data_IF_386925049376
#
_entry.id   IF_386925049376
#
_cell.length_a   1.000
_cell.length_b   1.000
_cell.length_c   1.000
_cell.angle_alpha   90.00
_cell.angle_beta   90.00
_cell.angle_gamma   90.00
#
_symmetry.space_group_name_H-M   'P 1'
#
loop_
_entity.id
_entity.type
_entity.pdbx_description
1 polymer ?
#
# COMPACT_ATOMS: atom_id res chain seq x y z
N UNK A 1 -11.78 -36.06 -2.84
CA UNK A 1 -10.83 -35.43 -3.80
C UNK A 1 -11.37 -33.88 -4.13
N UNK A 2 -10.80 -33.36 -4.23
CA UNK A 2 -10.39 -32.02 -4.10
C UNK A 2 -11.15 -31.04 -4.29
N UNK A 3 -11.62 -29.85 -2.88
CA UNK A 3 -11.98 -29.36 -3.25
C UNK A 3 -10.94 -27.84 -3.51
N UNK A 4 -10.70 -27.69 -4.69
CA UNK A 4 -9.72 -26.86 -5.56
C UNK A 4 -10.33 -25.23 -4.52
N UNK A 5 -9.26 -25.11 -3.77
CA UNK A 5 -8.84 -23.70 -2.31
C UNK A 5 -8.63 -23.33 -3.60
N UNK A 6 -9.58 -22.28 -4.15
CA UNK A 6 -8.94 -20.99 -5.18
C UNK A 6 -8.26 -19.98 -3.36
N UNK A 7 -7.15 -20.17 -4.04
CA UNK A 7 -6.74 -18.86 -2.98
C UNK A 7 -7.44 -17.83 -3.91
N UNK A 8 -8.40 -17.08 -3.44
CA UNK A 8 -8.54 -15.88 -3.90
C UNK A 8 -7.23 -14.74 -3.40
N UNK A 9 -6.20 -14.70 -4.64
CA UNK A 9 -5.81 -13.95 -4.49
C UNK A 9 -6.31 -12.20 -4.79
N UNK A 10 -6.79 -11.66 -3.90
CA UNK A 10 -7.17 -10.89 -3.86
C UNK A 10 -6.14 -9.55 -3.06
N UNK A 11 -5.48 -9.85 -3.62
CA UNK A 11 -4.54 -8.30 -3.85
C UNK A 11 -4.84 -7.34 -4.50
N UNK A 12 -5.97 -6.81 -3.54
CA UNK A 12 -6.41 -5.08 -4.00
C UNK A 12 -5.07 -4.39 -4.51
N UNK A 13 -5.09 -3.47 -5.71
CA UNK A 13 -4.18 -3.11 -6.25
C UNK A 13 -4.53 -1.59 -6.87
N UNK A 14 -4.35 -0.97 -5.74
CA UNK A 14 -4.83 0.85 -6.20
C UNK A 14 -3.77 0.79 -7.26
N UNK A 15 -4.61 1.35 -8.53
CA UNK A 15 -4.37 2.18 -9.87
C UNK A 15 -4.10 3.55 -9.54
N UNK A 16 -3.22 3.99 -8.90
CA UNK A 16 -3.07 5.62 -9.03
C UNK A 16 -2.43 6.04 -10.73
N UNK A 17 -3.59 7.47 -10.85
CA UNK A 17 -2.83 7.85 -11.83
C UNK A 17 -1.78 9.21 -11.05
N UNK A 18 -0.91 9.31 -11.94
CA UNK A 18 0.71 9.73 -11.61
C UNK A 18 0.83 11.02 -13.26
N UNK A 19 1.39 11.86 -12.80
CA UNK A 19 1.53 12.89 -13.54
C UNK A 19 2.89 13.48 -13.67
N UNK A 20 3.70 13.00 -15.14
CA UNK A 20 5.45 13.34 -15.12
C UNK A 20 5.93 13.99 -16.35
N UNK A 21 6.83 15.25 -15.84
CA UNK A 21 7.02 15.99 -16.83
C UNK A 21 8.36 16.11 -17.02
N UNK A 22 9.27 16.20 -17.80
CA UNK A 22 10.84 16.76 -18.19
C UNK A 22 10.86 18.31 -17.49
N UNK A 23 11.82 18.21 -16.66
CA UNK A 23 11.96 20.11 -16.37
C UNK A 23 14.02 19.81 -15.91
N UNK A 24 14.24 20.87 -16.88
CA UNK A 24 15.68 20.78 -16.33
C UNK A 24 16.82 20.06 -16.42
N UNK A 25 15.90 18.93 -17.65
CA UNK A 25 17.13 18.12 -17.84
C UNK A 25 16.77 16.34 -16.88
N UNK A 26 15.72 17.16 -15.89
CA UNK A 26 15.03 15.50 -15.13
C UNK A 26 13.85 15.26 -15.25
N UNK A 27 13.77 13.70 -13.95
CA UNK A 27 12.11 13.78 -14.80
C UNK A 27 11.42 14.17 -13.05
N UNK A 28 10.06 14.81 -12.80
CA UNK A 28 9.67 15.42 -11.83
C UNK A 28 8.28 14.31 -12.34
N UNK A 29 7.91 13.16 -10.82
CA UNK A 29 6.70 12.94 -11.05
C UNK A 29 5.91 13.18 -9.67
N UNK A 30 4.74 13.34 -9.87
CA UNK A 30 3.37 14.24 -9.21
C UNK A 30 1.99 13.02 -8.83
N UNK A 31 1.63 12.97 -7.96
CA UNK A 31 -0.22 12.40 -8.15
C UNK A 31 -0.69 13.14 -7.42
N UNK A 32 -1.62 13.60 -8.42
CA UNK A 32 -2.59 14.71 -8.12
C UNK A 32 -3.57 14.31 -7.21
N UNK A 33 -3.83 13.23 -6.91
CA UNK A 33 -4.81 12.76 -5.83
C UNK A 33 -4.58 13.09 -4.23
N UNK A 34 -2.98 13.27 -4.52
CA UNK A 34 -2.56 13.24 -2.71
C UNK A 34 -1.69 14.54 -2.93
N UNK A 35 -2.60 15.69 -2.77
CA UNK A 35 -2.37 17.32 -2.75
C UNK A 35 -0.71 17.40 -1.49
N UNK A 36 -0.88 16.62 -0.18
CA UNK A 36 0.30 16.81 0.15
C UNK A 36 1.65 16.11 0.04
N UNK A 37 1.41 15.48 -1.02
CA UNK A 37 2.54 14.70 -1.17
C UNK A 37 3.68 15.68 -2.00
N UNK A 38 4.68 15.72 -1.85
CA UNK A 38 5.43 16.14 -2.76
C UNK A 38 6.12 15.37 -3.94
N UNK A 39 6.54 15.91 -4.82
CA UNK A 39 6.87 16.01 -6.21
C UNK A 39 8.34 14.86 -6.17
N UNK A 40 8.38 13.82 -6.71
CA UNK A 40 9.85 13.50 -6.49
C UNK A 40 10.41 13.55 -8.11
N UNK A 41 11.68 13.56 -7.99
CA UNK A 41 12.31 14.02 -8.95
C UNK A 41 13.90 12.80 -9.04
N UNK A 42 13.71 12.70 -10.53
CA UNK A 42 14.75 11.37 -11.07
C UNK A 42 15.62 11.71 -12.12
N UNK A 43 16.67 11.56 -12.73
CA UNK A 43 17.74 11.69 -13.90
C UNK A 43 16.98 10.69 -15.08
N UNK A 44 16.49 9.73 -14.79
CA UNK A 44 15.42 9.04 -15.92
C UNK A 44 13.94 8.62 -15.44
N UNK A 45 13.09 8.43 -16.17
CA UNK A 45 11.57 8.29 -16.40
C UNK A 45 11.23 7.07 -15.61
N UNK A 46 11.99 5.70 -15.88
CA UNK A 46 11.98 4.66 -14.38
C UNK A 46 12.20 4.93 -13.44
N UNK A 47 13.16 5.85 -12.81
CA UNK A 47 13.94 6.09 -11.75
C UNK A 47 12.83 6.86 -10.93
N UNK A 48 12.09 7.88 -11.48
CA UNK A 48 11.01 9.07 -11.01
C UNK A 48 9.84 8.06 -10.72
N UNK A 49 9.22 7.32 -11.85
CA UNK A 49 8.05 6.17 -11.63
C UNK A 49 8.39 5.43 -10.43
N UNK A 50 9.48 4.97 -10.23
CA UNK A 50 10.02 3.75 -8.94
C UNK A 50 9.47 4.66 -7.65
N UNK A 51 10.32 6.20 -7.77
CA UNK A 51 10.14 6.87 -6.48
C UNK A 51 9.21 7.58 -5.77
N UNK A 52 8.31 7.64 -7.06
CA UNK A 52 7.01 8.26 -6.71
C UNK A 52 5.93 7.03 -6.12
N UNK A 53 5.99 5.99 -6.45
CA UNK A 53 5.26 4.92 -6.62
C UNK A 53 5.92 4.48 -5.03
N UNK A 54 6.99 4.39 -4.68
CA UNK A 54 7.48 4.10 -3.16
C UNK A 54 6.77 5.75 -2.50
N UNK A 55 6.57 6.84 -2.69
CA UNK A 55 6.58 7.80 -2.18
C UNK A 55 4.62 7.81 -1.79
N UNK A 56 4.12 7.35 -2.73
CA UNK A 56 2.55 6.99 -3.14
C UNK A 56 2.06 6.22 -1.80
N UNK A 57 2.78 5.10 -2.00
CA UNK A 57 2.74 3.74 -1.11
C UNK A 57 2.65 4.07 0.43
N UNK A 58 4.12 4.76 0.97
CA UNK A 58 4.52 5.22 1.90
C UNK A 58 3.44 6.17 2.45
N UNK A 59 2.79 7.44 1.40
CA UNK A 59 1.96 8.17 2.34
C UNK A 59 0.44 7.64 2.40
N UNK A 60 0.34 6.45 1.71
CA UNK A 60 -1.03 5.88 1.96
C UNK A 60 -0.90 4.73 3.32
N UNK A 61 0.35 4.57 3.63
CA UNK A 61 0.51 4.01 4.41
C UNK A 61 0.24 5.02 5.63
N UNK A 62 1.10 6.23 5.76
CA UNK A 62 0.71 7.28 6.78
C UNK A 62 -0.45 7.48 6.93
N UNK A 63 -1.35 7.71 6.48
CA UNK A 63 -2.79 7.98 6.22
C UNK A 63 -3.93 6.48 6.75
N UNK A 64 -3.04 5.60 6.49
CA UNK A 64 -3.98 4.40 7.44
C UNK A 64 -3.55 4.53 8.46
N UNK A 65 -2.13 4.71 9.24
CA UNK A 65 -1.54 4.97 10.53
C UNK A 65 -2.39 5.82 11.44
N UNK A 66 -2.67 7.51 10.48
CA UNK A 66 -3.22 8.36 11.12
C UNK A 66 -4.53 8.10 11.36
N UNK A 67 -5.51 7.04 10.81
CA UNK A 67 -7.24 6.67 10.48
C UNK A 67 -7.76 7.58 9.49
N UNK A 68 -6.63 8.22 8.72
CA UNK A 68 -7.34 9.23 7.77
C UNK A 68 -7.86 8.66 6.59
N UNK A 69 -8.88 8.73 6.03
CA UNK A 69 -9.05 7.89 4.69
C UNK A 69 -8.52 8.30 3.78
N UNK A 70 -8.03 7.40 2.61
CA UNK A 70 -7.36 7.49 1.67
C UNK A 70 -8.35 8.12 0.56
N UNK A 71 -7.58 9.37 -0.41
CA UNK A 71 -8.34 10.09 -1.21
C UNK A 71 -9.07 9.06 -2.18
N UNK A 72 -9.82 9.37 -2.85
CA UNK A 72 -10.60 8.95 -4.29
C UNK A 72 -9.25 9.56 -5.77
N UNK A 73 -8.62 8.93 -6.01
CA UNK A 73 -7.46 8.78 -6.88
C UNK A 73 -8.21 9.21 -8.48
N UNK A 74 -9.40 8.86 -8.32
CA UNK A 74 -9.85 9.28 -9.85
C UNK A 74 -9.97 8.55 -11.24
N UNK A 75 -9.76 9.28 -12.25
CA UNK A 75 -9.57 8.59 -13.45
C UNK A 75 -8.45 9.60 -14.01
N UNK A 76 -7.78 8.58 -15.16
CA UNK A 76 -6.69 9.69 -15.70
C UNK A 76 -7.50 10.84 -16.69
N UNK A 77 -8.79 10.53 -16.66
CA UNK A 77 -9.06 11.52 -17.87
C UNK A 77 -9.52 12.97 -16.87
N UNK A 78 -10.40 12.61 -15.60
CA UNK A 78 -10.10 13.49 -14.93
C UNK A 78 -9.17 14.32 -14.26
N UNK A 79 -7.99 13.59 -14.18
CA UNK A 79 -6.84 14.16 -13.94
C UNK A 79 -5.96 15.31 -14.36
N UNK A 80 -6.25 14.65 -16.03
CA UNK A 80 -5.80 15.06 -17.04
C UNK A 80 -6.43 16.61 -17.61
N UNK A 81 -7.26 16.68 -16.91
CA UNK A 81 -7.68 18.33 -17.25
C UNK A 81 -7.95 19.42 -15.80
N UNK A 82 -6.62 18.51 -15.15
CA UNK A 82 -5.80 19.43 -13.88
C UNK A 82 -4.72 20.75 -14.31
N UNK A 83 -5.33 21.61 -13.61
CA UNK A 83 -4.23 22.96 -14.31
C UNK A 83 -2.60 22.40 -13.83
N UNK A 84 -2.33 21.80 -12.39
CA UNK A 84 -1.03 21.30 -11.65
C UNK A 84 -0.78 20.06 -13.21
N UNK A 85 -1.75 19.60 -14.18
CA UNK A 85 -0.94 18.51 -15.10
C UNK A 85 -0.82 19.38 -16.51
N UNK A 86 -1.07 20.12 -16.81
CA UNK A 86 -0.89 21.23 -18.24
C UNK A 86 0.63 20.42 -18.37
N UNK A 87 0.92 20.04 -19.60
CA UNK A 87 2.15 19.90 -20.52
C UNK A 87 2.79 18.60 -19.13
N UNK A 88 2.00 18.08 -18.67
CA UNK A 88 2.67 16.74 -17.96
C UNK A 88 1.98 15.44 -18.60
N UNK A 89 2.94 14.30 -19.01
CA UNK A 89 1.92 12.87 -19.53
C UNK A 89 1.63 12.31 -18.00
N UNK A 90 0.48 11.97 -18.34
CA UNK A 90 -0.07 11.18 -17.80
C UNK A 90 -0.45 9.52 -17.63
N UNK A 91 0.39 8.67 -16.44
CA UNK A 91 0.52 7.52 -16.61
C UNK A 91 -0.19 6.89 -15.40
N UNK A 92 -0.40 5.59 -14.75
CA UNK A 92 -1.20 4.85 -13.82
C UNK A 92 0.64 3.95 -13.25
N UNK A 93 0.43 4.06 -11.95
CA UNK A 93 1.34 3.15 -11.49
C UNK A 93 0.18 2.00 -10.38
N UNK A 94 0.72 1.25 -10.23
CA UNK A 94 0.00 -0.11 -9.54
C UNK A 94 1.11 0.32 -8.32
N UNK A 95 0.17 0.47 -6.96
CA UNK A 95 0.28 0.21 -5.40
C UNK A 95 -0.60 -0.64 -4.78
N UNK A 96 0.34 -1.42 -3.78
CA UNK A 96 -0.02 -2.69 -3.41
C UNK A 96 -1.08 -2.35 -2.01
N UNK A 97 -2.29 -1.77 -2.13
CA UNK A 97 -3.03 -1.66 -0.90
C UNK A 97 -2.91 -2.67 0.27
N UNK A 98 -2.09 -3.43 0.50
CA UNK A 98 -2.61 -4.71 1.23
C UNK A 98 -1.93 -3.80 3.44
N UNK A 99 -1.76 -2.94 2.84
CA UNK A 99 -1.30 -2.07 4.42
C UNK A 99 -2.82 -1.04 4.52
N UNK A 100 -3.49 -0.65 3.46
CA UNK A 100 -4.82 -0.33 3.52
C UNK A 100 -5.94 -0.89 4.02
N UNK A 101 -5.75 -2.40 3.54
CA UNK A 101 -6.96 -3.07 4.53
C UNK A 101 -7.43 -2.77 5.79
N UNK A 102 -8.13 -1.64 6.14
CA UNK A 102 -8.86 -1.43 7.02
C UNK A 102 -9.99 -2.35 7.42
N UNK A 103 -10.53 -3.29 6.44
CA UNK A 103 -11.56 -3.73 6.68
C UNK A 103 -11.02 -5.11 7.86
N UNK A 104 -11.44 -4.81 8.83
CA UNK A 104 -11.55 -5.78 10.23
C UNK A 104 -11.81 -6.98 9.62
N UNK A 105 -11.69 -7.80 9.28
CA UNK A 105 -12.45 -9.10 8.94
C UNK A 105 -12.46 -10.08 10.42
N UNK A 106 -14.03 -10.46 10.64
CA UNK A 106 -14.49 -11.09 12.21
C UNK A 106 -13.83 -12.43 11.72
N UNK A 107 -12.42 -13.06 12.33
CA UNK A 107 -12.28 -14.17 12.69
C UNK A 107 -13.24 -15.26 13.70
N UNK A 108 -13.59 -16.20 13.63
CA UNK A 108 -13.55 -17.31 15.09
C UNK A 108 -12.68 -18.28 15.18
N UNK A 109 -12.05 -18.02 16.20
CA UNK A 109 -10.54 -18.78 16.87
C UNK A 109 -11.08 -19.41 18.05
N UNK A 110 -10.52 -20.79 18.38
CA UNK A 110 -10.66 -21.30 19.71
C UNK A 110 -9.24 -21.33 20.04
N UNK A 111 -9.58 -20.26 21.56
CA UNK A 111 -8.55 -20.19 22.38
C UNK A 111 -8.88 -20.99 24.02
N UNK A 112 -7.66 -21.53 24.63
CA UNK A 112 -7.75 -21.75 25.88
C UNK A 112 -8.38 -21.11 26.92
N UNK A 113 -9.09 -21.01 27.72
CA UNK A 113 -9.67 -20.11 28.54
C UNK A 113 -8.79 -19.66 29.18
N UNK A 114 -7.71 -19.98 30.14
CA UNK A 114 -6.89 -19.51 30.94
C UNK A 114 -6.07 -18.63 30.03
N UNK A 115 -5.49 -18.91 28.97
CA UNK A 115 -4.64 -17.54 28.04
C UNK A 115 -5.84 -16.50 27.91
N UNK A 116 -6.95 -16.71 26.98
CA UNK A 116 -7.58 -15.80 27.14
C UNK A 116 -8.13 -14.70 28.62
N UNK A 117 -8.32 -15.05 29.09
CA UNK A 117 -8.35 -14.59 30.89
C UNK A 117 -7.50 -13.77 30.86
N UNK A 118 -6.32 -14.16 30.41
CA UNK A 118 -4.62 -13.72 30.93
C UNK A 118 -4.49 -12.10 29.79
N UNK A 119 -4.94 -12.87 28.48
CA UNK A 119 -4.81 -11.77 27.75
C UNK A 119 -5.67 -10.38 27.64
N UNK A 120 -7.09 -10.63 28.32
CA UNK A 120 -8.17 -9.29 28.26
C UNK A 120 -7.69 -8.70 29.51
N UNK A 121 -7.31 -9.39 30.77
CA UNK A 121 -6.50 -8.81 31.70
C UNK A 121 -5.16 -7.65 31.39
N UNK A 122 -4.38 -8.20 30.29
CA UNK A 122 -2.90 -7.42 30.05
C UNK A 122 -3.46 -6.26 29.04
N UNK A 123 -4.47 -6.58 28.12
CA UNK A 123 -5.49 -5.75 27.40
C UNK A 123 -5.84 -4.59 28.18
N UNK A 124 -6.52 -4.98 29.28
CA UNK A 124 -7.35 -4.08 29.65
C UNK A 124 -6.17 -3.01 31.21
N UNK A 125 -5.02 -3.81 31.34
CA UNK A 125 -4.08 -3.00 32.37
C UNK A 125 -3.35 -1.99 31.05
N UNK A 126 -3.65 -2.03 29.84
CA UNK A 126 -2.43 -1.64 28.75
C UNK A 126 -3.31 -0.38 27.97
N UNK A 127 -4.67 -0.62 28.37
CA UNK A 127 -5.49 0.05 27.54
C UNK A 127 -5.97 0.15 25.83
N UNK A 128 -5.83 -1.69 25.99
CA UNK A 128 -5.57 -2.25 24.49
C UNK A 128 -7.43 -2.72 24.52
N UNK A 129 -7.70 -3.17 23.16
CA UNK A 129 -8.75 -4.39 23.40
C UNK A 129 -8.06 -5.52 23.08
N UNK A 130 -9.19 -6.54 23.01
CA UNK A 130 -8.54 -7.89 22.57
C UNK A 130 -7.96 -8.14 21.02
N UNK A 131 -9.02 -7.41 20.64
CA UNK A 131 -8.16 -7.76 18.66
C UNK A 131 -6.97 -7.22 18.39
N UNK A 132 -7.06 -5.60 19.18
CA UNK A 132 -5.50 -5.07 19.16
C UNK A 132 -3.86 -6.23 19.67
N UNK A 133 -4.60 -6.72 20.87
CA UNK A 133 -3.73 -7.19 21.85
C UNK A 133 -3.03 -8.22 20.41
N UNK A 134 -4.09 -9.02 20.10
CA UNK A 134 -3.95 -10.35 19.15
C UNK A 134 -2.72 -9.74 17.80
N UNK A 135 -3.56 -8.86 17.47
CA UNK A 135 -3.46 -8.08 16.13
C UNK A 135 -1.93 -7.12 16.48
N UNK A 136 -1.27 -6.87 17.47
CA UNK A 136 0.15 -6.78 18.28
C UNK A 136 0.98 -8.18 18.16
N UNK A 137 0.65 -8.92 18.79
CA UNK A 137 1.27 -10.41 19.17
C UNK A 137 1.86 -10.81 18.10
N UNK A 138 0.56 -11.00 16.80
CA UNK A 138 1.12 -11.79 15.67
C UNK A 138 2.00 -11.06 14.76
N UNK A 139 1.31 -10.04 14.75
CA UNK A 139 2.36 -8.70 13.80
C UNK A 139 3.88 -9.23 14.40
N UNK A 140 4.16 -8.61 15.52
CA UNK A 140 5.57 -8.76 16.35
C UNK A 140 6.08 -10.51 15.79
N UNK A 141 5.28 -11.64 15.67
CA UNK A 141 5.70 -12.92 16.14
C UNK A 141 6.39 -13.16 14.61
N UNK A 142 5.30 -13.27 13.46
CA UNK A 142 5.48 -12.99 12.34
C UNK A 142 6.57 -12.01 11.68
N UNK A 143 7.31 -11.15 12.02
CA UNK A 143 8.14 -10.19 11.89
C UNK A 143 7.20 -8.84 10.82
N UNK A 144 6.20 -9.29 11.02
CA UNK A 144 5.09 -8.14 9.51
C UNK A 144 5.28 -6.85 10.65
N UNK A 145 6.00 -6.12 9.62
CA UNK A 145 6.12 -4.72 9.26
C UNK A 145 5.52 -4.42 8.39
N UNK A 146 4.38 -3.25 8.36
CA UNK A 146 3.86 -2.29 7.41
C UNK A 146 4.52 -2.15 6.65
N UNK A 147 6.03 -1.07 6.72
CA UNK A 147 6.38 -0.34 5.99
C UNK A 147 8.33 -1.91 5.01
N UNK A 148 7.98 -2.55 5.57
CA UNK A 148 8.60 -3.65 4.79
C UNK A 148 8.06 -4.64 3.72
N UNK A 149 6.91 -4.33 3.47
CA UNK A 149 5.97 -5.36 2.54
C UNK A 149 6.05 -4.27 1.32
N UNK A 150 5.99 -2.99 1.80
CA UNK A 150 6.98 -1.88 0.25
C UNK A 150 7.63 -2.06 -0.22
N UNK A 151 9.05 -2.57 0.61
CA UNK A 151 10.17 -2.56 -0.08
C UNK A 151 10.73 -4.28 -0.38
N UNK A 152 9.72 -5.65 -0.31
CA UNK A 152 9.97 -6.73 -0.52
C UNK A 152 9.46 -7.11 -1.78
N UNK A 153 8.26 -6.24 -2.45
CA UNK A 153 7.70 -7.05 -3.95
C UNK A 153 8.24 -6.83 -5.05
N UNK A 154 9.70 -5.76 -5.17
CA UNK A 154 10.27 -5.31 -6.79
C UNK A 154 11.66 -6.28 -6.60
N UNK A 155 11.67 -7.41 -6.89
CA UNK A 155 12.16 -7.82 -7.39
C UNK A 155 11.76 -8.70 -9.06
N UNK A 156 12.02 -8.14 -9.29
CA UNK A 156 10.51 -8.34 -10.97
C UNK A 156 11.15 -9.81 -11.53
N UNK A 157 10.09 -10.69 -12.22
CA UNK A 157 10.16 -12.15 -12.74
C UNK A 157 11.05 -12.09 -13.75
N UNK A 158 12.02 -12.26 -13.88
CA UNK A 158 12.68 -12.60 -14.49
C UNK A 158 12.01 -12.92 -16.05
N UNK A 159 11.96 -12.64 -17.07
CA UNK A 159 11.74 -12.37 -18.35
C UNK A 159 11.93 -14.02 -18.96
N UNK A 160 10.83 -14.18 -18.83
CA UNK A 160 10.73 -15.64 -19.88
C UNK A 160 11.26 -15.57 -21.18
N UNK A 161 12.88 -15.79 -20.98
CA UNK A 161 13.59 -15.64 -22.54
C UNK A 161 12.31 -16.99 -23.39
N UNK A 162 11.55 -16.41 -23.60
CA UNK A 162 10.65 -17.48 -25.16
C UNK A 162 11.87 -17.80 -26.13
N UNK A 163 12.59 -18.99 -26.15
CA UNK A 163 13.56 -19.96 -26.80
C UNK A 163 12.90 -20.42 -28.26
N UNK A 164 13.20 -20.41 -29.66
CA UNK A 164 13.15 -20.95 -30.58
C UNK A 164 11.67 -20.10 -31.57
#
# INVERSE_FOLDING_TARGET
MDTAMATRDNSAAMIVPVAIRKTGGRFEAFAPAFADLKPVRAASMDAALARITESVASHIADLADSGTTVPDVGTVETIAKRPECKRATITVVQVDDKALETDRERVNIIIARRILAAADDYAKRNGLNRSELFTKAVAKFIGFDPRKILRFKWRGRPAKKKGR
#
